data_IF_831728746487
#
_entry.id   IF_831728746487
#
_cell.length_a   1.000
_cell.length_b   1.000
_cell.length_c   1.000
_cell.angle_alpha   90.00
_cell.angle_beta   90.00
_cell.angle_gamma   90.00
#
_symmetry.space_group_name_H-M   'P 1'
#
loop_
_entity.id
_entity.type
_entity.pdbx_description
1 polymer ?
#
# COMPACT_ATOMS: atom_id res chain seq x y z
N UNK A 1 -26.11 -3.08 28.39
CA UNK A 1 -25.27 -3.54 26.74
C UNK A 1 -26.80 -3.37 26.01
N UNK A 2 -26.23 -2.71 24.72
CA UNK A 2 -27.24 -2.86 23.72
C UNK A 2 -27.62 -4.52 22.97
N UNK A 3 -29.17 -4.63 23.54
CA UNK A 3 -29.49 -6.02 22.67
C UNK A 3 -29.44 -6.06 21.14
N UNK A 4 -28.28 -6.84 21.02
CA UNK A 4 -28.37 -7.05 19.01
C UNK A 4 -29.83 -7.62 18.60
N UNK A 5 -30.24 -7.70 17.55
CA UNK A 5 -31.82 -8.07 16.84
C UNK A 5 -31.45 -9.38 16.78
N UNK A 6 -31.29 -10.43 16.66
CA UNK A 6 -31.47 -11.83 16.57
C UNK A 6 -31.73 -12.19 14.95
N UNK A 7 -32.46 -11.44 14.25
CA UNK A 7 -32.77 -11.55 13.36
C UNK A 7 -32.33 -11.29 11.74
N UNK A 8 -31.81 -9.76 12.56
CA UNK A 8 -30.85 -8.81 11.74
C UNK A 8 -29.21 -9.63 11.44
N UNK A 9 -28.87 -10.23 12.57
CA UNK A 9 -27.35 -11.42 12.84
C UNK A 9 -27.47 -12.68 11.96
N UNK A 10 -28.74 -12.86 12.06
CA UNK A 10 -28.66 -13.99 11.06
C UNK A 10 -28.79 -13.83 9.74
N UNK A 11 -29.13 -12.48 9.31
CA UNK A 11 -29.80 -12.23 7.84
C UNK A 11 -27.63 -11.63 7.03
N UNK A 12 -27.41 -10.84 8.51
CA UNK A 12 -25.84 -10.53 8.04
C UNK A 12 -24.81 -11.43 7.80
N UNK A 13 -24.95 -12.99 8.63
CA UNK A 13 -24.33 -14.00 8.36
C UNK A 13 -24.81 -14.49 6.71
N UNK A 14 -25.74 -14.42 6.57
CA UNK A 14 -26.23 -14.99 5.05
C UNK A 14 -25.55 -14.49 4.08
N UNK A 15 -25.83 -12.87 4.17
CA UNK A 15 -24.55 -12.16 3.50
C UNK A 15 -23.61 -12.34 3.56
N UNK A 16 -22.67 -12.14 4.50
CA UNK A 16 -21.23 -12.62 4.41
C UNK A 16 -20.76 -13.91 3.95
N UNK A 17 -21.50 -14.75 3.91
CA UNK A 17 -22.11 -16.09 3.19
C UNK A 17 -22.05 -16.11 2.00
N UNK A 18 -22.91 -15.15 1.26
CA UNK A 18 -22.89 -15.26 0.14
C UNK A 18 -21.68 -14.00 -0.63
N UNK A 19 -21.25 -13.12 0.22
CA UNK A 19 -19.90 -12.71 -0.55
C UNK A 19 -18.85 -13.54 -0.96
N UNK A 20 -18.75 -14.35 0.46
CA UNK A 20 -17.47 -15.41 0.71
C UNK A 20 -17.70 -16.35 -0.73
N UNK A 21 -19.19 -17.29 -0.65
CA UNK A 21 -19.35 -18.32 -1.55
C UNK A 21 -19.88 -17.91 -3.01
N UNK A 22 -20.57 -16.98 -2.77
CA UNK A 22 -21.08 -16.58 -4.37
C UNK A 22 -20.64 -14.83 -5.28
N UNK A 23 -19.30 -14.80 -4.41
CA UNK A 23 -19.35 -13.43 -5.20
C UNK A 23 -17.37 -13.40 -5.33
N UNK A 24 -16.69 -14.83 -4.43
CA UNK A 24 -15.43 -14.64 -4.02
C UNK A 24 -14.78 -13.52 -3.60
N UNK A 25 -15.43 -13.10 -2.20
CA UNK A 25 -14.74 -11.63 -1.85
C UNK A 25 -13.54 -12.76 -0.66
N UNK A 26 -12.49 -11.45 -0.16
CA UNK A 26 -11.92 -12.69 0.22
C UNK A 26 -12.07 -11.65 2.19
N UNK A 27 -11.62 -12.51 2.62
CA UNK A 27 -11.86 -12.38 4.27
C UNK A 27 -11.92 -10.84 4.83
N UNK A 28 -10.95 -10.45 4.27
CA UNK A 28 -10.86 -8.42 4.83
C UNK A 28 -11.70 -7.71 3.97
N UNK A 29 -12.56 -8.34 2.83
CA UNK A 29 -13.26 -7.66 2.09
C UNK A 29 -14.78 -7.93 3.56
N UNK A 30 -15.05 -8.79 3.76
CA UNK A 30 -15.90 -9.55 4.55
C UNK A 30 -15.90 -8.19 5.74
N UNK A 31 -14.84 -8.31 6.10
CA UNK A 31 -14.61 -7.64 7.22
C UNK A 31 -15.09 -6.13 7.44
N UNK A 32 -14.71 -5.28 5.79
CA UNK A 32 -14.86 -4.46 6.02
C UNK A 32 -16.21 -3.85 5.74
N UNK A 33 -17.08 -5.44 4.70
CA UNK A 33 -18.92 -4.90 5.01
C UNK A 33 -19.27 -5.10 6.04
N UNK A 34 -18.58 -6.15 7.00
CA UNK A 34 -19.44 -6.57 8.40
C UNK A 34 -19.34 -5.21 9.39
N UNK A 35 -18.46 -4.51 9.46
CA UNK A 35 -17.64 -3.29 10.11
C UNK A 35 -18.97 -2.01 9.75
N UNK A 36 -19.11 -2.03 8.65
CA UNK A 36 -20.07 -0.64 7.61
C UNK A 36 -21.55 -1.05 8.49
N UNK A 37 -21.86 -2.66 7.74
CA UNK A 37 -23.30 -3.26 8.79
C UNK A 37 -23.29 -3.05 10.12
N UNK A 38 -22.64 -3.14 10.70
CA UNK A 38 -22.45 -3.16 12.26
C UNK A 38 -22.21 -1.42 13.28
N UNK A 39 -21.90 -0.82 11.83
CA UNK A 39 -21.64 0.67 11.70
C UNK A 39 -23.27 1.18 12.19
N UNK A 40 -23.96 0.87 10.75
CA UNK A 40 -25.34 1.58 10.48
C UNK A 40 -26.43 0.63 11.80
N UNK A 41 -26.45 -0.60 11.93
CA UNK A 41 -27.01 -0.80 12.98
C UNK A 41 -26.62 -0.11 14.10
N UNK A 42 -25.87 0.13 14.89
CA UNK A 42 -25.28 0.97 16.16
C UNK A 42 -26.02 2.41 16.06
N UNK A 43 -26.23 3.10 14.64
CA UNK A 43 -26.67 4.28 14.75
C UNK A 43 -27.96 3.79 15.01
N UNK A 44 -28.56 2.88 14.18
CA UNK A 44 -30.32 2.71 14.24
C UNK A 44 -30.32 2.36 15.62
N UNK A 45 -29.55 2.03 16.71
CA UNK A 45 -30.33 0.91 17.76
C UNK A 45 -30.45 -0.47 17.76
N UNK A 46 -29.82 -1.01 16.44
CA UNK A 46 -29.72 -2.18 16.47
C UNK A 46 -31.84 -2.39 15.81
N UNK A 47 -32.56 -1.67 14.97
CA UNK A 47 -33.92 -2.13 14.71
C UNK A 47 -33.62 -3.00 13.94
N UNK A 48 -35.20 -3.65 13.86
CA UNK A 48 -34.89 -4.71 12.55
C UNK A 48 -34.44 -4.12 11.16
N UNK A 49 -33.90 -5.16 10.71
CA UNK A 49 -33.97 -4.20 9.02
C UNK A 49 -35.00 -4.42 7.87
N UNK A 50 -36.00 -5.64 8.16
CA UNK A 50 -37.42 -5.10 7.78
C UNK A 50 -38.19 -3.72 7.85
N UNK A 51 -37.55 -2.73 9.04
CA UNK A 51 -38.31 -1.49 9.52
C UNK A 51 -37.12 -0.76 8.43
N UNK A 52 -36.61 -0.90 7.65
CA UNK A 52 -35.79 0.11 6.81
C UNK A 52 -36.75 1.07 5.94
N UNK A 53 -36.34 2.45 6.29
CA UNK A 53 -36.69 4.22 5.55
C UNK A 53 -35.91 4.31 5.16
N UNK A 54 -36.03 5.49 3.95
CA UNK A 54 -35.20 6.07 3.95
C UNK A 54 -34.67 7.32 4.54
N UNK A 55 -35.17 7.70 5.56
CA UNK A 55 -35.02 8.44 6.57
C UNK A 55 -33.97 8.08 7.59
N UNK A 56 -33.38 6.30 7.74
CA UNK A 56 -32.98 5.73 8.53
C UNK A 56 -31.31 6.09 7.83
N UNK A 57 -31.20 6.47 6.66
CA UNK A 57 -29.93 6.31 5.72
C UNK A 57 -29.58 7.75 5.98
N UNK A 58 -30.31 8.65 5.71
CA UNK A 58 -30.52 9.69 5.84
C UNK A 58 -29.70 10.26 6.70
N UNK A 59 -30.24 10.07 7.82
CA UNK A 59 -29.80 10.36 9.72
C UNK A 59 -28.97 9.77 9.59
N UNK A 60 -28.27 8.65 9.21
CA UNK A 60 -27.15 7.97 9.06
C UNK A 60 -26.31 8.51 8.66
N UNK A 61 -26.18 9.20 7.30
CA UNK A 61 -25.49 10.00 6.79
C UNK A 61 -24.79 11.16 7.26
N UNK A 62 -25.93 11.28 8.12
CA UNK A 62 -26.03 12.83 8.74
C UNK A 62 -25.01 12.95 9.79
N UNK A 63 -25.47 11.83 10.63
CA UNK A 63 -24.61 11.23 11.88
C UNK A 63 -23.03 10.92 11.91
N UNK A 64 -23.06 10.08 10.64
CA UNK A 64 -21.48 9.39 10.21
C UNK A 64 -20.51 10.73 9.62
N UNK A 65 -21.19 11.91 8.70
CA UNK A 65 -20.58 12.87 8.75
C UNK A 65 -20.01 13.86 9.95
N UNK A 66 -20.52 13.55 10.98
CA UNK A 66 -20.46 14.52 12.54
C UNK A 66 -19.31 13.42 13.22
N UNK A 67 -19.49 12.22 13.13
CA UNK A 67 -18.39 11.19 13.78
C UNK A 67 -16.78 11.25 13.20
N UNK A 68 -15.99 11.27 14.78
CA UNK A 68 -14.46 11.25 14.57
C UNK A 68 -13.78 10.18 14.29
N UNK A 69 -12.77 10.34 14.18
CA UNK A 69 -11.92 8.89 13.78
C UNK A 69 -11.48 8.75 15.22
N UNK A 70 -11.69 7.61 16.17
CA UNK A 70 -10.77 7.36 16.97
C UNK A 70 -9.56 6.89 17.30
N UNK A 71 -8.96 7.24 16.28
CA UNK A 71 -7.11 6.83 15.78
C UNK A 71 -6.55 8.20 15.82
N UNK A 72 -7.21 9.37 15.68
CA UNK A 72 -6.77 10.61 14.89
C UNK A 72 -7.54 11.52 15.68
N UNK A 73 -8.83 11.21 16.01
CA UNK A 73 -9.30 12.62 16.77
C UNK A 73 -9.48 13.70 15.97
N UNK A 74 -9.68 13.34 14.40
CA UNK A 74 -9.80 14.55 13.56
C UNK A 74 -11.53 13.62 13.20
N UNK A 75 -12.21 14.78 12.30
CA UNK A 75 -13.66 14.35 11.34
C UNK A 75 -12.79 13.58 10.28
N UNK A 76 -14.18 12.25 10.34
CA UNK A 76 -13.93 11.20 9.34
C UNK A 76 -13.84 11.93 7.83
N UNK A 77 -12.81 11.41 7.15
CA UNK A 77 -12.16 11.06 6.38
C UNK A 77 -13.76 11.03 4.58
N UNK A 78 -13.97 12.10 3.76
CA UNK A 78 -14.69 12.01 2.83
C UNK A 78 -14.76 10.35 2.19
N UNK A 79 -13.25 10.02 2.29
CA UNK A 79 -13.03 8.64 1.56
C UNK A 79 -13.81 7.32 2.19
N UNK A 80 -13.42 7.74 3.97
CA UNK A 80 -14.06 6.56 5.05
C UNK A 80 -15.70 6.74 4.52
N UNK A 81 -16.08 8.18 4.80
CA UNK A 81 -17.87 7.97 4.85
C UNK A 81 -18.48 7.16 3.29
N UNK A 82 -17.76 7.81 2.76
CA UNK A 82 -17.62 6.95 1.06
C UNK A 82 -17.93 5.42 1.02
N UNK A 83 -16.78 4.58 1.59
CA UNK A 83 -16.64 3.30 1.53
C UNK A 83 -17.60 2.68 2.68
N UNK A 84 -17.33 3.06 3.74
CA UNK A 84 -18.93 2.73 4.72
C UNK A 84 -19.89 3.27 4.16
N UNK A 85 -20.87 4.10 3.46
CA UNK A 85 -22.28 4.33 2.97
C UNK A 85 -22.26 3.06 1.83
N UNK A 86 -21.10 3.29 1.33
CA UNK A 86 -21.15 2.19 -0.03
C UNK A 86 -20.88 0.62 0.49
N UNK A 87 -20.54 0.26 1.58
CA UNK A 87 -20.58 -1.02 2.24
C UNK A 87 -22.19 -1.16 2.61
N UNK A 88 -23.02 -0.49 3.00
CA UNK A 88 -23.65 -0.30 3.85
C UNK A 88 -25.25 -0.54 2.38
N UNK A 89 -25.32 0.26 1.39
CA UNK A 89 -25.77 0.53 0.30
C UNK A 89 -25.68 -0.80 -0.30
N UNK A 90 -24.62 -1.70 -0.74
CA UNK A 90 -24.53 -3.20 -1.12
C UNK A 90 -25.66 -4.07 -0.48
N UNK A 91 -24.83 -3.76 0.86
CA UNK A 91 -25.93 -4.62 1.64
C UNK A 91 -27.69 -4.59 1.69
N UNK A 92 -27.94 -3.44 1.42
CA UNK A 92 -29.19 -2.73 1.64
C UNK A 92 -29.84 -3.59 -0.17
N UNK A 93 -29.20 -3.54 -1.07
CA UNK A 93 -29.44 -3.43 -2.48
C UNK A 93 -29.41 -5.18 -2.70
N UNK A 94 -28.37 -5.90 -1.65
CA UNK A 94 -28.52 -7.62 -2.27
C UNK A 94 -30.51 -8.02 -1.11
N UNK A 95 -30.32 -7.58 0.33
CA UNK A 95 -31.42 -7.43 0.88
C UNK A 95 -32.50 -7.23 0.48
N UNK A 96 -32.97 -6.72 -0.57
CA UNK A 96 -33.93 -5.76 -1.02
C UNK A 96 -34.18 -7.47 -2.25
N UNK A 97 -33.67 -8.08 -1.98
CA UNK A 97 -33.49 -9.80 -3.24
C UNK A 97 -33.84 -10.42 -2.73
N UNK A 98 -33.90 -10.83 -1.31
CA UNK A 98 -33.95 -11.68 -0.17
C UNK A 98 -34.89 -11.94 -0.13
N UNK A 99 -35.51 -13.40 0.15
CA UNK A 99 -36.88 -13.57 0.60
C UNK A 99 -37.43 -13.25 1.66
N UNK A 100 -38.41 -12.79 1.97
CA UNK A 100 -38.93 -11.90 3.59
C UNK A 100 -38.55 -10.57 3.78
N UNK A 101 -37.60 -10.05 2.89
CA UNK A 101 -37.35 -8.64 2.95
C UNK A 101 -37.56 -8.00 1.16
N UNK A 102 -38.15 -8.34 0.31
CA UNK A 102 -38.48 -7.97 -1.15
C UNK A 102 -39.68 -7.07 -0.82
N UNK A 103 -40.73 -7.22 0.09
CA UNK A 103 -41.79 -6.56 0.50
C UNK A 103 -41.43 -5.18 1.88
N UNK A 104 -40.62 -5.05 2.87
CA UNK A 104 -40.13 -4.26 3.09
C UNK A 104 -38.86 -3.73 2.82
N UNK A 105 -37.99 -3.85 1.95
CA UNK A 105 -36.67 -3.12 1.43
C UNK A 105 -36.91 -2.98 -0.24
N UNK A 106 -36.91 -1.95 -0.41
CA UNK A 106 -37.42 -1.59 -1.94
C UNK A 106 -35.55 -1.35 -2.35
N UNK A 107 -35.00 -1.67 -3.54
CA UNK A 107 -34.08 -1.49 -4.51
C UNK A 107 -33.72 -0.02 -4.51
N UNK A 108 -34.70 0.92 -4.56
CA UNK A 108 -34.44 2.31 -5.05
C UNK A 108 -34.12 2.97 -3.50
N UNK A 109 -35.13 2.61 -1.97
CA UNK A 109 -34.29 2.88 -0.85
C UNK A 109 -32.61 2.49 -0.31
N UNK A 110 -32.33 1.63 -0.92
CA UNK A 110 -30.75 1.52 -0.71
C UNK A 110 -30.08 2.62 -1.23
N UNK A 111 -30.45 3.54 -2.43
CA UNK A 111 -30.01 4.20 -3.30
C UNK A 111 -29.75 5.94 -2.48
N UNK A 112 -30.44 6.08 -0.89
CA UNK A 112 -30.30 7.16 -0.17
C UNK A 112 -29.08 6.64 0.88
N UNK A 113 -28.03 5.82 0.74
CA UNK A 113 -27.06 5.58 0.89
C UNK A 113 -25.50 6.72 0.04
N UNK A 114 -26.01 6.90 -1.04
CA UNK A 114 -25.27 7.94 -1.95
C UNK A 114 -24.54 8.83 -1.06
N UNK A 115 -23.70 9.27 -1.40
CA UNK A 115 -23.30 10.39 -0.95
C UNK A 115 -23.34 11.69 -2.25
N UNK A 116 -23.66 13.33 -2.13
CA UNK A 116 -23.57 13.91 -2.63
C UNK A 116 -22.27 13.70 -4.12
N UNK A 117 -22.69 14.35 -4.97
CA UNK A 117 -21.66 14.06 -6.38
C UNK A 117 -20.12 14.63 -5.86
N UNK A 118 -20.42 15.87 -5.31
CA UNK A 118 -19.54 16.13 -5.09
C UNK A 118 -18.07 15.80 -3.94
N UNK A 119 -19.33 15.64 -2.50
CA UNK A 119 -18.70 14.74 -1.78
C UNK A 119 -17.99 13.25 -2.57
N UNK A 120 -18.60 12.80 -3.06
CA UNK A 120 -17.97 11.30 -4.15
C UNK A 120 -16.77 11.64 -4.82
N UNK A 121 -16.46 12.89 -5.50
CA UNK A 121 -15.75 13.20 -6.45
C UNK A 121 -14.01 13.78 -5.34
N UNK A 122 -14.60 14.30 -4.23
CA UNK A 122 -13.64 14.54 -3.42
C UNK A 122 -13.62 13.29 -2.27
N UNK A 123 -14.49 12.36 -2.15
CA UNK A 123 -13.92 11.06 -1.37
C UNK A 123 -12.77 10.31 -2.35
N UNK A 124 -12.60 10.18 -3.63
CA UNK A 124 -12.21 8.84 -4.81
C UNK A 124 -11.57 9.92 -5.29
N UNK A 125 -10.89 11.19 -5.16
CA UNK A 125 -10.00 12.14 -6.01
C UNK A 125 -8.72 11.74 -5.42
N UNK A 126 -7.76 11.49 -6.06
CA UNK A 126 -6.52 10.81 -5.92
C UNK A 126 -6.00 11.98 -4.91
N UNK A 127 -5.24 12.32 -3.72
CA UNK A 127 -4.73 12.97 -2.99
C UNK A 127 -3.11 12.96 -3.15
N UNK A 128 -2.32 14.16 -3.54
CA UNK A 128 -1.11 13.85 -3.44
C UNK A 128 -0.57 13.59 -1.82
N UNK A 129 -0.03 12.56 -1.72
CA UNK A 129 0.96 11.99 -0.77
C UNK A 129 2.16 12.54 -0.53
N UNK A 130 3.30 13.16 0.78
CA UNK A 130 4.35 13.44 0.42
C UNK A 130 4.94 11.86 0.28
N UNK A 131 6.24 11.77 -0.78
CA UNK A 131 6.86 10.78 -0.87
C UNK A 131 8.45 10.87 -0.69
N UNK A 132 9.58 10.62 0.13
CA UNK A 132 10.68 10.86 -0.08
C UNK A 132 11.01 10.94 -1.25
N UNK A 133 12.57 11.61 -1.55
CA UNK A 133 13.54 11.71 -3.03
C UNK A 133 14.16 10.78 -2.55
N UNK A 134 14.72 9.87 -4.09
CA UNK A 134 15.64 9.32 -3.81
C UNK A 134 16.62 9.51 -2.88
N UNK A 135 17.36 10.88 -2.70
CA UNK A 135 18.76 10.98 -2.58
C UNK A 135 18.49 10.69 -0.44
N UNK A 136 16.76 11.45 -0.51
CA UNK A 136 16.30 11.24 0.95
C UNK A 136 16.37 9.61 1.73
N UNK A 137 16.40 8.96 0.79
CA UNK A 137 16.24 7.45 1.04
C UNK A 137 17.25 7.14 1.02
N UNK A 138 18.39 7.58 0.05
CA UNK A 138 19.91 6.74 0.29
C UNK A 138 20.20 7.70 1.69
N UNK A 139 20.13 8.67 1.73
CA UNK A 139 20.61 9.15 3.18
C UNK A 139 20.08 8.49 4.50
N UNK A 140 18.65 7.76 4.77
CA UNK A 140 18.33 7.17 5.45
C UNK A 140 19.11 5.72 5.43
N UNK A 141 19.21 5.12 4.15
CA UNK A 141 20.50 3.72 4.21
C UNK A 141 21.65 3.92 4.73
N UNK A 142 22.52 5.01 4.63
CA UNK A 142 23.44 5.87 4.97
C UNK A 142 23.93 5.66 6.87
N UNK A 143 22.64 6.20 7.36
CA UNK A 143 22.48 6.28 9.27
C UNK A 143 21.89 5.43 9.35
N UNK A 144 21.59 4.64 8.43
CA UNK A 144 21.12 3.26 9.74
C UNK A 144 22.04 2.01 10.53
N UNK A 145 21.91 1.65 11.57
CA UNK A 145 22.78 1.12 12.07
C UNK A 145 23.39 -0.28 11.28
N UNK A 146 24.20 -0.78 11.59
CA UNK A 146 24.57 -2.22 10.99
C UNK A 146 25.40 -2.79 11.51
N UNK A 147 25.55 -2.66 13.32
CA UNK A 147 26.32 -3.11 14.14
C UNK A 147 25.95 -4.76 14.67
N UNK A 148 24.47 -4.77 14.57
CA UNK A 148 23.92 -6.25 14.87
C UNK A 148 22.62 -6.75 13.68
N UNK A 149 22.65 -7.90 13.28
CA UNK A 149 22.59 -8.78 12.45
C UNK A 149 20.81 -7.83 12.35
N UNK A 150 20.00 -7.86 13.20
CA UNK A 150 18.58 -7.42 13.01
C UNK A 150 18.62 -6.00 12.18
N UNK A 151 19.54 -5.27 12.57
CA UNK A 151 20.05 -3.70 11.92
C UNK A 151 20.15 -3.42 10.76
N UNK A 152 21.29 -4.69 10.43
CA UNK A 152 21.74 -5.20 8.79
C UNK A 152 20.63 -5.75 7.72
N UNK A 153 19.45 -6.58 8.71
CA UNK A 153 18.46 -6.84 8.02
C UNK A 153 17.28 -5.89 7.93
N UNK A 154 17.24 -5.02 8.67
CA UNK A 154 16.42 -3.67 9.03
C UNK A 154 16.61 -2.62 7.53
N UNK A 155 18.06 -2.48 7.65
CA UNK A 155 18.52 -1.64 6.65
C UNK A 155 17.91 -2.15 5.03
N UNK A 156 18.24 -3.37 4.97
CA UNK A 156 18.60 -4.14 3.43
C UNK A 156 16.96 -4.59 3.80
N UNK A 157 16.38 -4.65 4.63
CA UNK A 157 14.72 -4.73 4.01
C UNK A 157 14.25 -3.51 3.16
N UNK A 158 14.43 -1.63 3.93
CA UNK A 158 14.35 -0.73 2.96
C UNK A 158 15.16 -0.54 1.78
N UNK A 159 16.29 -1.16 1.92
CA UNK A 159 16.84 -1.16 0.61
C UNK A 159 16.34 -2.17 -0.81
N UNK A 160 15.66 -3.41 -0.13
CA UNK A 160 15.15 -3.97 -0.91
C UNK A 160 13.77 -3.58 -1.52
N UNK A 161 12.94 -2.87 -0.62
CA UNK A 161 11.82 -2.02 -0.64
C UNK A 161 11.77 -0.87 -1.73
N UNK A 162 13.12 -0.15 -1.73
CA UNK A 162 13.43 0.84 -3.41
C UNK A 162 13.84 -0.40 -4.19
N UNK A 163 14.41 -1.05 -4.12
CA UNK A 163 15.41 -2.13 -5.62
C UNK A 163 14.08 -2.59 -5.87
N UNK A 164 13.03 -3.08 -5.42
CA UNK A 164 12.40 -3.87 -6.29
C UNK A 164 10.93 -3.21 -6.63
N UNK A 165 10.49 -2.13 -5.65
CA UNK A 165 8.96 -1.30 -5.04
C UNK A 165 8.31 -2.81 -4.65
N UNK A 166 8.14 -3.73 -3.99
CA UNK A 166 7.53 -4.85 -4.00
C UNK A 166 6.57 -4.35 -2.61
N UNK A 167 5.36 -4.59 -2.40
CA UNK A 167 4.18 -3.90 -1.25
C UNK A 167 5.05 -4.90 0.14
N UNK A 168 4.95 -4.15 1.04
CA UNK A 168 4.97 -5.01 2.53
C UNK A 168 4.49 -6.55 2.25
N UNK A 169 3.21 -6.35 2.28
CA UNK A 169 2.59 -7.82 2.81
C UNK A 169 4.00 -8.92 1.43
N UNK A 170 3.99 -8.44 0.25
CA UNK A 170 4.90 -9.60 -0.76
C UNK A 170 6.00 -9.83 0.25
N UNK A 171 7.10 -8.52 0.33
CA UNK A 171 8.00 -8.72 0.78
C UNK A 171 8.50 -9.60 2.24
N UNK A 172 7.02 -9.44 3.54
CA UNK A 172 7.03 -10.91 4.61
C UNK A 172 6.68 -11.84 4.45
N UNK A 173 6.67 -12.31 3.23
CA UNK A 173 6.21 -13.47 2.70
C UNK A 173 7.48 -14.30 1.48
N UNK A 174 8.50 -13.28 1.50
CA UNK A 174 9.06 -13.60 0.07
C UNK A 174 10.11 -14.61 1.12
N UNK A 175 10.41 -15.73 0.09
CA UNK A 175 11.51 -16.74 0.08
C UNK A 175 12.80 -16.73 -0.30
N UNK A 176 13.90 -17.08 -0.17
CA UNK A 176 15.22 -16.91 -0.94
C UNK A 176 15.00 -17.43 -2.14
N UNK A 177 14.26 -18.88 -2.64
CA UNK A 177 14.33 -19.16 -3.70
C UNK A 177 13.73 -18.08 -4.86
N UNK A 178 13.19 -17.27 -4.29
CA UNK A 178 12.26 -16.30 -5.31
C UNK A 178 13.14 -14.95 -6.04
N UNK A 179 14.27 -15.31 -4.94
CA UNK A 179 15.24 -13.88 -5.92
C UNK A 179 16.55 -14.63 -6.47
N UNK A 180 16.43 -13.75 -7.43
CA UNK A 180 17.98 -13.97 -7.84
C UNK A 180 18.89 -12.88 -8.40
N UNK A 181 19.68 -12.95 -7.42
CA UNK A 181 21.03 -11.38 -7.43
C UNK A 181 21.46 -10.92 -8.80
N UNK A 182 21.55 -12.41 -9.26
CA UNK A 182 22.61 -12.56 -10.68
C UNK A 182 21.69 -11.80 -11.85
N UNK A 183 20.60 -12.45 -12.06
CA UNK A 183 19.31 -11.43 -12.62
C UNK A 183 18.64 -10.41 -12.25
N UNK A 184 19.27 -9.90 -11.03
CA UNK A 184 18.38 -8.76 -10.77
C UNK A 184 16.93 -8.97 -10.43
N UNK A 185 16.74 -9.66 -10.50
CA UNK A 185 15.26 -10.04 -10.56
C UNK A 185 14.37 -11.08 -9.18
N UNK A 186 12.76 -10.60 -8.87
CA UNK A 186 12.29 -11.50 -7.51
C UNK A 186 11.15 -11.94 -8.33
N UNK A 187 10.63 -13.27 -8.42
CA UNK A 187 9.56 -13.86 -8.88
C UNK A 187 8.83 -13.96 -7.56
N UNK A 188 7.44 -13.25 -8.01
CA UNK A 188 6.64 -12.67 -7.28
C UNK A 188 4.99 -13.86 -7.47
N UNK A 189 5.09 -15.26 -7.05
CA UNK A 189 4.72 -16.59 -7.40
C UNK A 189 3.54 -16.18 -6.23
N UNK A 190 2.11 -16.22 -6.50
CA UNK A 190 0.79 -15.59 -5.49
C UNK A 190 0.46 -16.93 -4.58
N UNK A 191 1.28 -18.11 -5.30
CA UNK A 191 1.58 -19.92 -4.27
C UNK A 191 2.41 -19.54 -2.67
N UNK A 192 3.51 -18.55 -2.75
CA UNK A 192 3.90 -18.98 -1.62
C UNK A 192 4.64 -16.96 -1.47
N UNK A 193 3.98 -16.13 -2.43
CA UNK A 193 4.35 -14.76 -2.01
C UNK A 193 2.64 -13.95 -1.79
N UNK A 194 2.41 -13.15 -1.07
CA UNK A 194 1.26 -12.66 -0.53
C UNK A 194 1.68 -11.16 -1.14
N UNK A 195 0.74 -11.70 -2.65
CA UNK A 195 0.55 -10.36 -3.71
C UNK A 195 -0.72 -9.88 -3.55
N UNK A 196 -0.78 -8.86 -4.14
CA UNK A 196 -2.25 -8.41 -3.93
C UNK A 196 -3.34 -8.82 -5.07
N UNK A 197 -4.11 -9.52 -4.63
CA UNK A 197 -5.29 -9.81 -5.73
C UNK A 197 -4.83 -11.29 -6.43
N UNK A 198 -3.77 -11.74 -5.24
CA UNK A 198 -2.86 -13.09 -5.86
C UNK A 198 -2.71 -13.52 -6.89
N UNK A 199 -1.89 -11.71 -7.57
CA UNK A 199 -1.28 -11.85 -9.27
C UNK A 199 0.37 -12.56 -9.22
N UNK A 200 0.40 -13.32 -9.79
CA UNK A 200 1.93 -13.86 -9.92
C UNK A 200 2.87 -12.87 -11.16
N UNK A 201 3.55 -12.31 -11.15
CA UNK A 201 4.54 -11.46 -11.57
C UNK A 201 6.13 -11.59 -10.94
N UNK A 202 6.99 -10.88 -12.23
CA UNK A 202 8.66 -10.57 -11.95
C UNK A 202 8.84 -9.13 -12.09
N UNK A 203 9.55 -8.87 -10.72
CA UNK A 203 9.71 -7.69 -10.21
C UNK A 203 11.06 -7.96 -10.66
N UNK A 204 12.01 -6.68 -11.80
CA UNK A 204 13.63 -6.35 -11.90
C UNK A 204 13.69 -5.27 -11.13
N UNK A 205 14.65 -5.07 -11.02
CA UNK A 205 15.49 -3.81 -9.99
C UNK A 205 15.54 -2.74 -10.70
N UNK A 206 14.89 -1.93 -10.30
CA UNK A 206 15.00 -0.44 -10.26
C UNK A 206 16.57 -0.12 -10.32
N UNK A 207 16.66 0.47 -11.39
CA UNK A 207 18.69 1.42 -11.32
C UNK A 207 18.49 2.63 -10.20
N UNK A 208 18.32 2.23 -8.85
CA UNK A 208 18.22 3.17 -8.05
C UNK A 208 20.09 3.46 -7.32
N UNK A 209 20.63 2.82 -7.93
CA UNK A 209 22.27 2.89 -7.22
C UNK A 209 22.60 1.35 -6.91
N UNK A 210 24.23 0.88 -7.28
CA UNK A 210 24.93 0.31 -6.80
C UNK A 210 24.92 -0.09 -5.62
N UNK A 211 25.34 0.74 -4.67
CA UNK A 211 25.14 0.94 -3.00
C UNK A 211 24.09 0.72 -2.76
N UNK A 212 22.86 0.38 -3.03
CA UNK A 212 21.53 0.02 -2.55
C UNK A 212 21.38 -1.39 -3.28
N UNK A 213 21.63 -1.76 -4.01
CA UNK A 213 22.05 -3.21 -4.69
C UNK A 213 23.07 -3.59 -3.75
N UNK A 214 24.22 -3.49 -3.38
CA UNK A 214 25.11 -4.22 -2.27
C UNK A 214 24.38 -4.46 -1.19
N UNK A 215 23.92 -3.35 -0.77
CA UNK A 215 23.71 -3.58 0.82
C UNK A 215 22.65 -4.91 0.84
N UNK A 216 21.47 -5.28 -0.17
CA UNK A 216 20.51 -6.64 -0.78
C UNK A 216 21.49 -7.80 -0.61
N UNK A 217 22.17 -7.62 -1.83
CA UNK A 217 23.53 -8.44 -2.00
C UNK A 217 24.56 -9.20 -0.56
N UNK A 218 24.89 -8.63 0.05
CA UNK A 218 25.48 -8.59 1.53
C UNK A 218 24.43 -8.95 2.36
N UNK A 219 23.65 -8.77 2.19
CA UNK A 219 22.58 -9.65 3.39
C UNK A 219 22.02 -11.09 2.29
N UNK A 220 21.93 -11.08 1.43
CA UNK A 220 21.65 -12.12 0.81
C UNK A 220 22.98 -13.26 0.97
N UNK A 221 24.05 -12.65 1.19
CA UNK A 221 25.31 -13.41 1.36
C UNK A 221 25.25 -13.69 2.94
N UNK A 222 25.34 -13.08 3.89
CA UNK A 222 25.26 -13.24 5.03
C UNK A 222 24.22 -14.39 5.62
N UNK A 223 22.83 -14.34 5.15
CA UNK A 223 21.67 -15.23 5.04
C UNK A 223 22.24 -16.47 4.60
N UNK A 224 22.78 -16.73 3.83
CA UNK A 224 22.91 -17.81 3.04
C UNK A 224 24.79 -18.40 3.58
N UNK A 225 25.65 -17.87 4.14
CA UNK A 225 27.07 -18.11 4.27
C UNK A 225 26.91 -18.07 5.51
N UNK A 226 26.50 -17.04 6.18
CA UNK A 226 26.58 -16.96 7.62
C UNK A 226 25.50 -18.13 8.69
N UNK A 227 24.46 -17.84 8.03
CA UNK A 227 23.34 -18.29 8.84
C UNK A 227 22.31 -19.34 8.25
N UNK A 228 23.18 -19.59 7.34
CA UNK A 228 22.85 -21.19 6.50
C UNK A 228 21.15 -21.02 6.17
N UNK A 229 20.99 -20.19 5.67
CA UNK A 229 19.54 -20.14 5.02
C UNK A 229 19.49 -20.90 3.64
N UNK A 230 18.45 -21.91 3.64
CA UNK A 230 18.08 -22.78 2.62
C UNK A 230 17.21 -21.49 2.00
N UNK A 231 16.72 -22.23 0.64
CA UNK A 231 16.10 -21.84 -0.75
C UNK A 231 14.41 -21.89 -0.13
N UNK A 232 13.89 -22.23 0.85
CA UNK A 232 12.66 -21.96 1.80
C UNK A 232 12.37 -21.30 3.12
N UNK A 233 13.65 -20.86 3.26
CA UNK A 233 13.50 -20.08 4.38
C UNK A 233 13.44 -18.16 3.91
N UNK A 234 12.78 -17.18 4.66
CA UNK A 234 12.61 -15.82 4.49
C UNK A 234 13.58 -15.27 3.91
N UNK A 235 13.93 -14.40 3.34
CA UNK A 235 14.55 -13.31 2.51
C UNK A 235 14.57 -11.87 3.90
N UNK A 236 13.61 -11.81 4.62
CA UNK A 236 13.70 -11.16 5.84
C UNK A 236 12.78 -11.81 7.09
N UNK A 237 13.66 -12.91 7.77
CA UNK A 237 13.26 -13.10 8.86
C UNK A 237 12.79 -12.53 9.85
N UNK A 238 11.53 -12.77 10.67
CA UNK A 238 11.10 -12.60 11.95
C UNK A 238 12.00 -12.28 12.86
N UNK A 239 11.64 -11.56 13.98
CA UNK A 239 12.45 -11.10 14.69
C UNK A 239 12.26 -11.91 15.87
N UNK A 240 13.26 -13.07 17.08
CA UNK A 240 12.81 -13.89 17.33
C UNK A 240 12.98 -12.85 19.08
N UNK A 241 11.94 -13.51 19.97
CA UNK A 241 11.97 -12.38 20.92
C UNK A 241 12.37 -13.68 21.91
N UNK A 242 12.83 -12.92 22.99
CA UNK A 242 13.34 -14.33 24.18
C UNK A 242 13.32 -13.08 25.47
N UNK A 243 14.09 -13.86 26.57
CA UNK A 243 13.79 -13.37 27.91
C UNK A 243 15.32 -12.80 28.03
N UNK A 244 15.50 -11.66 28.56
CA UNK A 244 17.04 -11.38 29.42
C UNK A 244 17.42 -12.04 30.87
N UNK A 245 18.58 -12.24 30.97
CA UNK A 245 19.16 -12.48 32.41
C UNK A 245 18.42 -11.67 33.75
N UNK A 246 16.90 -10.73 33.16
CA UNK A 246 16.15 -10.28 34.58
C UNK A 246 14.90 -10.61 34.23
N UNK A 247 14.70 -11.61 33.34
CA UNK A 247 13.18 -12.15 32.57
C UNK A 247 12.00 -11.09 31.88
N UNK A 248 12.91 -9.67 31.02
CA UNK A 248 12.05 -9.28 30.89
C UNK A 248 12.45 -9.32 29.06
N UNK A 249 11.44 -9.06 28.45
CA UNK A 249 11.58 -9.50 26.89
C UNK A 249 12.62 -8.65 25.98
N UNK A 250 12.99 -9.44 25.39
CA UNK A 250 13.93 -8.58 24.25
C UNK A 250 14.31 -9.33 22.97
N UNK A 251 14.57 -8.70 22.15
CA UNK A 251 15.17 -9.49 20.39
C UNK A 251 16.12 -10.25 20.45
N UNK A 252 15.88 -11.17 20.74
CA UNK A 252 17.38 -12.55 20.92
C UNK A 252 17.99 -12.77 19.45
N UNK A 253 17.87 -11.76 18.45
CA UNK A 253 18.13 -12.31 16.70
C UNK A 253 16.92 -12.65 16.27
N UNK A 254 17.03 -13.47 15.52
CA UNK A 254 15.66 -13.78 14.08
C UNK A 254 15.59 -15.11 14.07
N UNK A 255 14.10 -15.61 13.77
CA UNK A 255 13.72 -17.23 13.56
C UNK A 255 13.98 -17.40 11.86
N UNK A 256 13.52 -18.48 11.66
CA UNK A 256 13.31 -18.83 10.12
C UNK A 256 11.91 -18.62 10.04
N UNK A 257 11.35 -18.34 10.28
CA UNK A 257 9.96 -17.92 10.35
C UNK A 257 9.38 -16.61 9.73
N UNK A 258 8.57 -16.50 8.87
CA UNK A 258 8.01 -14.94 8.11
C UNK A 258 7.42 -13.90 9.12
N UNK A 259 7.55 -13.00 9.44
CA UNK A 259 6.30 -12.33 9.69
C UNK A 259 4.78 -12.71 9.61
N UNK A 260 3.77 -12.55 10.55
CA UNK A 260 2.63 -13.02 10.37
C UNK A 260 1.84 -11.40 10.15
N UNK A 261 2.26 -10.59 10.03
CA UNK A 261 1.86 -9.48 9.57
C UNK A 261 2.58 -7.80 9.29
N UNK A 262 2.17 -7.45 8.35
CA UNK A 262 3.26 -6.52 7.71
C UNK A 262 3.59 -4.84 8.95
N UNK A 263 3.31 -5.07 9.99
CA UNK A 263 3.05 -3.95 10.78
C UNK A 263 5.00 -4.05 11.31
N UNK A 264 5.73 -4.83 11.50
CA UNK A 264 7.39 -5.00 11.40
C UNK A 264 8.07 -3.72 10.60
N UNK A 265 7.54 -3.51 9.22
CA UNK A 265 7.95 -3.17 8.08
C UNK A 265 7.99 -1.68 8.27
N UNK A 266 6.58 -1.34 9.28
CA UNK A 266 6.00 -0.28 9.25
C UNK A 266 6.81 0.43 10.28
N UNK A 267 7.08 -0.12 11.18
CA UNK A 267 7.60 -0.04 12.45
C UNK A 267 9.26 0.01 12.23
N UNK A 268 9.90 -0.14 11.29
CA UNK A 268 11.27 -0.28 10.89
C UNK A 268 11.55 1.18 9.68
N UNK A 269 10.66 1.14 9.32
CA UNK A 269 10.63 2.37 8.23
C UNK A 269 10.20 3.62 8.81
N UNK A 270 9.55 3.45 10.00
CA UNK A 270 9.41 4.88 10.97
C UNK A 270 10.94 5.27 11.81
N UNK A 271 11.33 4.12 12.68
CA UNK A 271 12.39 4.03 13.30
C UNK A 271 13.56 4.93 12.07
N UNK A 272 13.39 4.28 10.77
CA UNK A 272 14.55 4.74 10.48
C UNK A 272 14.79 6.14 9.40
N UNK A 273 13.26 6.26 9.18
CA UNK A 273 13.45 7.86 8.55
C UNK A 273 12.90 8.92 9.89
N UNK A 274 12.85 8.64 11.36
CA UNK A 274 12.94 9.61 12.26
C UNK A 274 14.69 9.33 12.47
N UNK A 275 15.27 8.12 12.84
CA UNK A 275 16.51 8.38 13.31
C UNK A 275 17.70 9.37 11.82
N UNK A 276 17.11 9.46 10.64
CA UNK A 276 17.91 10.49 9.93
C UNK A 276 17.04 11.75 9.74
N UNK A 277 16.05 12.46 10.44
CA UNK A 277 15.61 13.39 10.54
C UNK A 277 15.00 13.87 9.98
N UNK A 278 14.09 12.61 9.36
CA UNK A 278 13.39 12.60 8.01
C UNK A 278 11.91 12.93 8.47
N UNK A 279 10.54 12.82 7.71
CA UNK A 279 9.41 12.89 8.22
C UNK A 279 9.07 11.12 7.94
N UNK A 280 8.05 10.46 8.54
CA UNK A 280 7.60 9.40 8.32
C UNK A 280 7.33 8.80 7.01
N UNK A 281 7.50 8.50 6.30
CA UNK A 281 7.01 7.62 5.11
C UNK A 281 7.14 6.02 5.10
N UNK A 282 5.65 5.61 4.86
CA UNK A 282 5.49 4.53 4.62
C UNK A 282 5.74 3.54 3.33
N UNK A 283 6.01 2.68 3.59
CA UNK A 283 6.96 1.50 2.52
C UNK A 283 6.33 1.74 1.23
N UNK A 284 4.82 1.82 1.07
CA UNK A 284 4.50 2.09 -0.20
C UNK A 284 4.57 3.46 -0.92
N UNK A 285 5.06 4.30 -0.14
CA UNK A 285 5.20 5.64 -0.88
C UNK A 285 6.68 5.23 -1.49
N UNK A 286 7.55 4.44 -1.22
CA UNK A 286 9.14 4.42 -2.62
C UNK A 286 8.00 3.78 -3.65
N UNK A 287 7.23 3.48 -3.93
CA UNK A 287 6.99 3.62 -5.26
C UNK A 287 6.52 4.84 -5.91
N UNK A 288 6.22 6.00 -5.13
CA UNK A 288 6.57 7.05 -6.06
C UNK A 288 7.43 7.80 -6.08
N UNK A 289 8.44 7.60 -5.05
CA UNK A 289 10.06 8.08 -5.35
C UNK A 289 10.62 7.07 -6.99
N UNK A 290 10.51 5.62 -6.66
CA UNK A 290 10.17 5.15 -8.23
C UNK A 290 9.89 5.57 -9.33
N UNK A 291 8.50 6.34 -9.24
CA UNK A 291 7.66 6.85 -10.44
C UNK A 291 8.02 8.28 -11.17
N UNK A 292 8.94 8.72 -10.09
CA UNK A 292 9.69 10.09 -10.28
C UNK A 292 11.04 9.92 -10.92
N UNK A 293 11.60 9.32 -10.32
CA UNK A 293 13.01 8.46 -10.74
C UNK A 293 12.41 8.17 -12.72
N UNK A 294 10.87 7.55 -12.91
CA UNK A 294 11.35 6.84 -13.95
C UNK A 294 10.77 8.42 -15.14
N UNK A 295 10.28 9.67 -14.41
CA UNK A 295 9.82 10.37 -14.89
C UNK A 295 11.61 11.49 -14.85
N UNK A 296 12.69 11.34 -14.44
CA UNK A 296 13.93 11.97 -14.78
C UNK A 296 14.37 10.90 -15.64
N UNK A 297 14.60 10.07 -15.40
CA UNK A 297 15.20 9.24 -16.45
C UNK A 297 14.18 9.15 -17.50
N UNK A 298 13.28 9.83 -18.61
CA UNK A 298 12.56 9.80 -19.63
C UNK A 298 12.12 8.59 -20.30
N UNK A 299 11.82 7.62 -19.52
CA UNK A 299 11.54 6.79 -20.48
C UNK A 299 10.78 6.49 -21.15
N UNK A 300 10.48 5.95 -22.25
CA UNK A 300 10.19 5.72 -23.39
C UNK A 300 8.53 5.10 -23.05
N UNK A 301 7.59 4.81 -23.97
CA UNK A 301 6.51 4.28 -23.48
C UNK A 301 6.91 2.95 -23.27
N UNK A 302 7.69 2.07 -24.08
CA UNK A 302 7.91 0.71 -23.73
C UNK A 302 8.45 0.52 -22.38
N UNK A 303 9.71 1.60 -22.30
CA UNK A 303 10.36 0.97 -20.84
C UNK A 303 9.54 1.47 -19.62
N UNK A 304 8.24 2.62 -20.13
CA UNK A 304 7.68 2.71 -18.50
C UNK A 304 6.54 1.55 -18.58
N UNK A 305 6.34 1.02 -19.85
CA UNK A 305 5.75 -0.80 -19.48
C UNK A 305 6.30 -1.43 -18.91
N UNK A 306 7.47 -1.59 -19.17
CA UNK A 306 8.30 -2.76 -18.40
C UNK A 306 8.34 -2.67 -17.02
N UNK A 307 8.70 -0.90 -16.78
CA UNK A 307 8.37 -0.43 -14.81
C UNK A 307 7.23 -0.66 -14.49
N UNK A 308 6.04 -0.46 -15.84
CA UNK A 308 4.99 -0.73 -15.07
C UNK A 308 4.56 -2.39 -14.60
N UNK A 309 4.82 -3.36 -15.30
CA UNK A 309 5.13 -4.57 -14.95
C UNK A 309 5.46 -5.16 -13.82
N UNK A 310 7.03 -4.83 -13.55
CA UNK A 310 8.03 -4.26 -12.47
C UNK A 310 7.15 -3.91 -11.42
N UNK A 311 6.41 -3.17 -10.64
CA UNK A 311 5.26 -2.76 -9.79
C UNK A 311 4.11 -3.46 -9.77
N UNK A 312 4.19 -4.94 -10.74
CA UNK A 312 2.80 -5.45 -10.52
C UNK A 312 1.53 -4.94 -11.50
N UNK A 313 2.00 -4.30 -12.25
CA UNK A 313 0.58 -3.77 -13.20
C UNK A 313 0.68 -3.88 -14.28
N UNK A 314 -0.41 -4.06 -14.74
CA UNK A 314 -1.41 -5.04 -16.32
C UNK A 314 -0.93 -3.33 -17.31
N UNK A 315 -1.49 -2.58 -16.68
CA UNK A 315 -1.47 -0.99 -17.49
C UNK A 315 -0.67 0.11 -16.75
N UNK A 316 0.57 0.49 -17.76
CA UNK A 316 0.96 1.91 -17.29
C UNK A 316 0.52 2.75 -17.07
N UNK A 317 -0.66 3.44 -17.24
CA UNK A 317 -2.02 4.06 -16.51
C UNK A 317 -2.51 4.00 -15.18
N UNK A 318 -2.03 2.75 -14.76
CA UNK A 318 -2.17 2.41 -13.06
C UNK A 318 -0.90 2.75 -12.56
N UNK A 319 -0.03 2.66 -12.84
CA UNK A 319 1.07 3.52 -12.01
C UNK A 319 0.95 5.38 -12.35
N UNK A 320 0.63 5.94 -13.52
CA UNK A 320 0.52 7.11 -13.85
C UNK A 320 -0.50 7.59 -13.40
N UNK A 321 -1.50 7.02 -12.65
CA UNK A 321 -2.88 7.65 -11.99
C UNK A 321 -2.39 7.84 -10.27
N UNK A 322 -1.69 6.44 -10.19
CA UNK A 322 -1.61 6.09 -8.67
C UNK A 322 -0.37 6.89 -8.03
N UNK A 323 0.65 6.83 -8.86
CA UNK A 323 1.82 7.74 -8.32
C UNK A 323 2.24 8.52 -9.02
N UNK A 324 2.16 8.60 -10.25
CA UNK A 324 2.64 9.94 -11.44
C UNK A 324 1.85 11.23 -11.62
N UNK A 325 1.01 11.92 -10.66
CA UNK A 325 0.60 12.85 -10.24
C UNK A 325 1.72 13.45 -9.64
N UNK A 326 1.53 14.50 -10.76
CA UNK A 326 2.82 15.92 -10.66
C UNK A 326 2.13 16.86 -9.02
N UNK A 327 3.36 17.39 -8.70
CA UNK A 327 3.24 18.54 -8.04
C UNK A 327 2.43 20.17 -8.77
N UNK A 328 1.65 20.73 -8.20
CA UNK A 328 1.43 21.95 -9.18
C UNK A 328 2.49 22.89 -9.65
N UNK A 329 3.79 22.11 -8.63
CA UNK A 329 5.46 23.37 -9.17
C UNK A 329 6.04 22.07 -10.12
N UNK A 330 6.09 21.25 -9.97
CA UNK A 330 6.40 19.91 -10.97
C UNK A 330 5.31 20.26 -12.09
N UNK A 331 4.61 20.26 -12.35
CA UNK A 331 3.76 20.48 -13.43
C UNK A 331 4.18 22.00 -13.91
N UNK A 332 4.14 23.06 -13.60
CA UNK A 332 4.56 24.67 -13.86
C UNK A 332 6.11 24.35 -14.44
N UNK A 333 7.23 23.83 -13.56
CA UNK A 333 8.46 23.78 -14.24
C UNK A 333 8.53 22.67 -15.32
N UNK A 334 8.24 21.38 -15.58
CA UNK A 334 7.60 20.74 -16.63
C UNK A 334 6.66 21.94 -18.10
N UNK A 335 6.30 21.86 -17.90
CA UNK A 335 5.42 22.93 -18.58
C UNK A 335 6.10 24.31 -19.63
N UNK A 336 6.74 24.82 -18.22
CA UNK A 336 7.78 25.72 -18.62
C UNK A 336 9.16 25.57 -19.78
N UNK A 337 9.37 23.97 -19.23
CA UNK A 337 10.39 23.55 -19.57
C UNK A 337 10.12 22.92 -20.97
N UNK A 338 8.87 22.08 -21.40
CA UNK A 338 8.43 22.15 -22.90
C UNK A 338 7.99 23.44 -23.62
N UNK A 339 8.11 24.56 -22.80
CA UNK A 339 8.17 26.09 -24.03
C UNK A 339 9.37 26.34 -24.27
N UNK A 340 10.22 26.19 -23.62
CA UNK A 340 11.38 26.39 -24.45
C UNK A 340 12.29 25.66 -25.03
N UNK A 341 12.01 24.14 -24.49
CA UNK A 341 12.35 23.58 -25.96
C UNK A 341 11.86 23.33 -27.18
N UNK A 342 10.23 23.81 -27.52
CA UNK A 342 9.75 24.39 -28.32
C UNK A 342 10.05 25.38 -29.03
N UNK A 343 10.42 26.32 -28.43
CA UNK A 343 11.36 27.38 -29.10
C UNK A 343 12.68 27.92 -29.46
N UNK A 344 13.60 26.60 -28.53
CA UNK A 344 15.09 26.52 -28.91
C UNK A 344 14.93 24.98 -29.01
N UNK A 345 15.07 24.57 -30.41
CA UNK A 345 15.52 22.88 -30.31
C UNK A 345 17.12 22.93 -30.29
N UNK A 346 17.77 23.76 -30.26
CA UNK A 346 19.26 23.16 -30.54
C UNK A 346 19.87 23.54 -28.42
N UNK A 347 18.97 24.65 -28.03
CA UNK A 347 19.58 24.84 -26.38
C UNK A 347 19.19 23.19 -25.73
N UNK A 348 18.09 22.84 -26.12
CA UNK A 348 17.77 21.43 -25.64
C UNK A 348 18.83 20.45 -25.59
N UNK A 349 18.93 20.11 -26.75
CA UNK A 349 20.29 19.43 -26.97
C UNK A 349 21.32 19.82 -25.84
N UNK A 350 21.76 21.31 -25.82
CA UNK A 350 23.24 21.21 -25.05
C UNK A 350 22.90 21.04 -23.75
N UNK A 351 21.63 21.52 -22.88
CA UNK A 351 21.14 21.00 -21.72
C UNK A 351 21.28 19.91 -21.25
N UNK A 352 21.04 18.93 -22.36
CA UNK A 352 21.01 17.75 -21.87
C UNK A 352 21.92 16.99 -22.41
N UNK A 353 23.32 17.72 -23.19
CA UNK A 353 24.64 17.04 -23.28
C UNK A 353 25.18 17.33 -21.86
N UNK A 354 25.08 18.47 -21.30
CA UNK A 354 25.45 19.34 -20.31
C UNK A 354 25.27 18.27 -18.82
N UNK A 355 23.73 17.49 -18.74
CA UNK A 355 22.99 16.19 -17.92
C UNK A 355 23.87 15.76 -18.14
N UNK A 356 23.64 14.89 -19.43
CA UNK A 356 24.51 13.70 -19.64
C UNK A 356 26.30 13.56 -19.56
N UNK A 357 26.92 14.37 -19.14
CA UNK A 357 28.33 14.86 -18.96
C UNK A 357 28.45 15.24 -17.09
N UNK A 358 27.46 15.52 -16.27
CA UNK A 358 27.34 15.56 -15.56
C UNK A 358 27.26 14.06 -14.64
N UNK A 359 25.71 13.31 -15.21
CA UNK A 359 25.84 12.21 -14.99
C UNK A 359 27.28 11.03 -15.47
N UNK A 360 28.06 11.42 -16.53
CA UNK A 360 29.03 10.78 -16.69
C UNK A 360 30.08 11.01 -15.55
N UNK A 361 30.15 12.15 -15.45
CA UNK A 361 31.33 12.69 -14.50
C UNK A 361 31.21 12.49 -12.97
N UNK A 362 30.10 11.64 -12.46
CA UNK A 362 29.76 11.53 -11.32
C UNK A 362 29.60 9.49 -11.19
N UNK A 363 30.16 9.01 -12.92
CA UNK A 363 30.50 7.97 -12.66
C UNK A 363 32.06 7.32 -12.40
N UNK A 364 32.61 8.81 -12.80
CA UNK A 364 34.31 8.51 -12.75
C UNK A 364 34.96 8.75 -11.03
N UNK A 365 34.26 8.75 -10.14
CA UNK A 365 34.67 8.91 -8.79
C UNK A 365 33.63 8.37 -7.76
#
# INVERSE_FOLDING_TARGET
>A
MIKRNAENERVKRDYLIWMREARGRSEETLDIAAAAIDRFQTHTGYKAFKTFRPEQATSFKADLSRQTSPASGKPLSKATLYGTLKGVQAFFEWLSREPGYRQAVRMSDAEYFTLNRNDARVATATRERPSPSLEQVRHVLSVMPTTTTLERRDRALIAFILLTGMRDAAVISLKLKRLDIGRKQVSQDARDVKTKAAKTFASHFFPVGEDVELIVREWVEELTQTHLFGPDDPVFPATRIGLDPMGQFQATGFGRDHWALANPVRAIFRKAFEAAGLPYFYPHSLRRTLMRLAYDLELSPRELKAWSQSLGHESPLTSLGSYGALSREEQGDVMAHIAVRKSDPDAATEETLRQMMALLARRRS
#
